data_IF_122705472583
#
_entry.id   IF_122705472583
#
_cell.length_a   1.000
_cell.length_b   1.000
_cell.length_c   1.000
_cell.angle_alpha   90.00
_cell.angle_beta   90.00
_cell.angle_gamma   90.00
#
_symmetry.space_group_name_H-M   'P 1'
#
loop_
_entity.id
_entity.type
_entity.pdbx_description
1 polymer ?
#
# COMPACT_ATOMS: atom_id res chain seq x y z
N UNK A 1 -70.96 32.43 4.54
CA UNK A 1 -72.45 32.96 4.69
C UNK A 1 -72.06 33.33 3.30
N UNK A 2 -73.53 33.04 2.04
CA UNK A 2 -73.23 33.38 0.67
C UNK A 2 -74.78 34.48 1.05
N UNK A 3 -73.99 35.66 0.48
CA UNK A 3 -74.82 36.71 0.69
C UNK A 3 -75.51 36.93 -0.87
N UNK A 4 -76.60 36.00 -0.74
CA UNK A 4 -78.05 36.12 -1.31
C UNK A 4 -78.75 37.11 -1.38
N UNK A 5 -78.80 38.42 -2.36
CA UNK A 5 -79.40 39.76 -2.51
C UNK A 5 -81.37 39.08 -2.81
N UNK A 6 -82.14 38.88 -2.22
CA UNK A 6 -82.96 38.85 -2.53
C UNK A 6 -83.81 40.00 -3.08
N UNK A 7 -84.48 39.44 -4.16
CA UNK A 7 -85.69 40.38 -4.65
C UNK A 7 -86.66 41.43 -3.81
N UNK A 8 -86.73 40.80 -2.33
CA UNK A 8 -87.02 41.43 -1.80
C UNK A 8 -86.56 42.59 -0.36
N UNK A 9 -85.71 42.43 -0.45
CA UNK A 9 -84.63 43.41 -0.09
C UNK A 9 -84.63 44.98 0.61
N UNK A 10 -85.15 45.76 1.50
CA UNK A 10 -84.58 47.25 1.11
C UNK A 10 -83.24 47.12 0.63
N UNK A 11 -83.59 48.87 -0.32
CA UNK A 11 -82.33 49.44 -0.72
C UNK A 11 -81.36 49.66 0.55
N UNK A 12 -81.76 49.62 1.49
CA UNK A 12 -80.53 49.90 3.06
C UNK A 12 -80.11 48.81 3.22
N UNK A 13 -81.08 47.74 2.90
CA UNK A 13 -79.90 46.27 2.97
C UNK A 13 -78.93 46.15 1.92
N UNK A 14 -79.47 46.08 1.06
CA UNK A 14 -78.51 46.34 -0.26
C UNK A 14 -77.02 46.82 0.04
N UNK A 15 -77.90 48.25 0.27
CA UNK A 15 -76.40 49.19 1.02
C UNK A 15 -75.45 48.68 2.26
N UNK A 16 -75.81 47.78 3.23
CA UNK A 16 -74.99 47.21 3.95
C UNK A 16 -74.71 45.60 3.33
N UNK A 17 -74.94 45.11 2.73
CA UNK A 17 -74.44 44.00 2.35
C UNK A 17 -73.23 44.38 0.85
N UNK A 18 -73.42 45.93 0.13
CA UNK A 18 -72.69 46.01 -0.79
C UNK A 18 -71.23 46.83 0.39
N UNK A 19 -71.44 47.25 0.94
CA UNK A 19 -70.55 47.88 2.01
C UNK A 19 -69.50 46.82 2.89
N UNK A 20 -70.67 45.32 3.34
CA UNK A 20 -69.78 44.48 3.75
C UNK A 20 -68.82 43.63 2.53
N UNK A 21 -69.21 44.07 1.40
CA UNK A 21 -68.55 43.51 0.20
C UNK A 21 -67.01 44.45 -0.10
N UNK A 22 -67.35 45.78 0.50
CA UNK A 22 -66.78 46.71 0.10
C UNK A 22 -65.11 46.90 1.14
N UNK A 23 -65.87 45.50 2.92
CA UNK A 23 -64.62 45.48 3.71
C UNK A 23 -63.77 44.21 3.04
N UNK A 24 -64.17 43.56 2.13
CA UNK A 24 -63.40 42.43 1.69
C UNK A 24 -62.41 43.32 0.48
N UNK A 25 -62.51 44.34 -0.32
CA UNK A 25 -61.52 45.53 -0.96
C UNK A 25 -61.46 46.53 0.14
N UNK A 26 -60.26 46.58 0.04
CA UNK A 26 -60.02 48.28 1.04
C UNK A 26 -59.36 48.85 -0.37
N UNK A 27 -59.23 50.31 -0.29
CA UNK A 27 -58.35 50.67 -1.26
C UNK A 27 -57.99 52.05 -0.67
N UNK A 28 -56.25 52.22 -0.48
CA UNK A 28 -55.80 53.52 0.48
C UNK A 28 -55.57 54.38 -0.50
N UNK A 29 -56.11 54.54 -1.50
CA UNK A 29 -56.12 55.49 -2.84
C UNK A 29 -54.58 55.21 -3.90
N UNK A 30 -53.95 54.38 -3.24
CA UNK A 30 -52.72 54.37 -4.43
C UNK A 30 -52.77 52.99 -4.93
N UNK A 31 -53.38 51.88 -4.12
CA UNK A 31 -53.25 50.26 -4.62
C UNK A 31 -54.64 49.78 -3.94
N UNK A 32 -55.27 48.46 -5.00
CA UNK A 32 -56.35 48.24 -4.41
C UNK A 32 -55.80 46.89 -4.08
N UNK A 33 -56.02 46.08 -2.68
CA UNK A 33 -55.61 44.78 -1.95
C UNK A 33 -57.46 44.50 -1.28
N UNK A 34 -57.05 42.96 -1.32
CA UNK A 34 -58.09 42.37 -0.56
C UNK A 34 -57.54 42.26 1.11
N UNK A 35 -57.99 42.85 2.03
CA UNK A 35 -57.50 43.05 3.44
C UNK A 35 -58.44 41.78 4.41
N UNK A 36 -57.58 40.41 4.50
CA UNK A 36 -58.36 39.53 5.88
C UNK A 36 -58.36 39.53 7.01
N UNK A 37 -59.02 40.03 7.84
CA UNK A 37 -58.62 39.87 9.77
C UNK A 37 -58.58 39.12 10.28
N UNK A 38 -58.69 38.08 9.87
CA UNK A 38 -58.88 36.41 10.47
C UNK A 38 -57.80 36.12 10.86
N UNK A 39 -56.95 35.68 12.27
CA UNK A 39 -55.68 35.40 12.32
C UNK A 39 -55.55 34.42 12.90
N UNK A 40 -56.58 33.39 12.73
CA UNK A 40 -56.60 32.12 12.85
C UNK A 40 -55.28 31.23 12.01
N UNK A 41 -54.67 30.79 12.51
CA UNK A 41 -54.19 30.14 11.45
C UNK A 41 -54.25 28.64 10.69
N UNK A 42 -53.99 28.36 9.77
CA UNK A 42 -54.74 27.22 8.52
C UNK A 42 -53.81 25.85 9.43
N UNK A 43 -54.79 24.85 10.01
CA UNK A 43 -54.36 23.65 10.02
C UNK A 43 -54.47 22.62 9.63
N UNK A 44 -55.48 22.80 8.18
CA UNK A 44 -55.80 22.09 7.34
C UNK A 44 -56.65 22.81 6.04
N UNK A 45 -56.47 22.12 4.89
CA UNK A 45 -56.85 22.76 3.25
C UNK A 45 -58.21 22.88 3.51
N UNK A 46 -59.16 22.70 4.97
CA UNK A 46 -60.66 23.04 5.20
C UNK A 46 -60.63 24.53 5.85
N UNK A 47 -59.58 25.07 6.54
CA UNK A 47 -59.46 26.08 7.45
C UNK A 47 -59.19 27.20 7.32
N UNK A 48 -58.71 28.43 8.01
CA UNK A 48 -57.85 29.51 7.07
C UNK A 48 -59.13 30.54 6.36
N UNK A 49 -58.70 32.19 6.63
CA UNK A 49 -58.97 33.16 5.81
C UNK A 49 -59.78 33.04 4.74
N UNK A 50 -58.70 31.91 3.74
CA UNK A 50 -58.85 32.19 2.55
C UNK A 50 -59.05 30.61 2.32
N UNK A 51 -59.75 29.96 1.71
CA UNK A 51 -60.25 28.37 1.11
C UNK A 51 -60.71 28.25 -0.32
N UNK A 52 -59.67 27.80 -0.99
CA UNK A 52 -59.63 27.62 -1.96
C UNK A 52 -59.87 26.50 -2.66
N UNK A 53 -60.79 26.01 -3.60
CA UNK A 53 -61.47 24.30 -3.84
C UNK A 53 -60.50 24.25 -5.16
N UNK A 54 -59.86 25.13 -5.91
CA UNK A 54 -59.33 25.48 -7.55
C UNK A 54 -58.07 26.36 -7.12
N UNK A 55 -57.11 26.12 -8.19
CA UNK A 55 -55.71 26.84 -7.93
C UNK A 55 -55.57 28.01 -7.53
N UNK A 56 -54.88 28.64 -6.90
CA UNK A 56 -54.71 29.94 -6.80
C UNK A 56 -53.42 30.53 -7.89
N UNK A 57 -53.37 31.51 -8.73
CA UNK A 57 -52.57 31.54 -9.71
C UNK A 57 -51.98 33.40 -9.24
N UNK A 58 -50.49 33.60 -9.07
CA UNK A 58 -50.25 34.86 -8.22
C UNK A 58 -49.07 35.07 -9.74
N UNK A 59 -49.33 36.10 -10.52
CA UNK A 59 -48.80 36.45 -11.21
C UNK A 59 -46.97 37.20 -11.10
N UNK A 60 -46.93 38.07 -9.84
CA UNK A 60 -45.78 38.29 -8.86
C UNK A 60 -45.11 37.84 -7.74
N UNK A 61 -44.85 38.27 -7.09
CA UNK A 61 -44.30 37.92 -5.17
C UNK A 61 -45.55 37.34 -4.88
N UNK A 62 -45.40 36.16 -3.86
CA UNK A 62 -45.72 35.94 -2.60
C UNK A 62 -44.79 35.54 -1.54
N UNK A 63 -45.83 36.27 -0.36
CA UNK A 63 -44.97 36.96 0.55
C UNK A 63 -45.82 36.26 1.88
N UNK A 64 -44.82 35.14 2.75
CA UNK A 64 -45.38 34.66 3.89
C UNK A 64 -44.42 35.02 5.00
N UNK A 65 -45.48 34.73 5.91
CA UNK A 65 -45.00 35.92 6.97
C UNK A 65 -44.47 34.76 8.07
N UNK A 66 -44.96 33.31 8.30
CA UNK A 66 -44.70 32.22 9.00
C UNK A 66 -44.64 30.87 8.41
N UNK A 67 -45.23 29.54 8.01
CA UNK A 67 -44.63 28.76 7.72
C UNK A 67 -45.58 28.64 6.13
N UNK A 68 -44.58 27.94 5.32
CA UNK A 68 -45.73 27.07 4.38
C UNK A 68 -45.59 25.91 4.23
N UNK A 69 -46.92 25.36 4.33
CA UNK A 69 -46.85 23.86 4.59
C UNK A 69 -47.53 23.46 3.48
N UNK A 70 -46.79 22.48 2.79
CA UNK A 70 -47.18 21.91 1.48
C UNK A 70 -47.41 20.54 1.27
N UNK A 71 -48.92 19.80 1.11
CA UNK A 71 -48.96 18.51 1.36
C UNK A 71 -48.81 17.54 0.31
N UNK A 72 -48.49 18.41 -0.63
CA UNK A 72 -48.28 17.88 -2.07
C UNK A 72 -46.24 18.11 -2.32
N UNK A 73 -46.15 18.39 -3.69
CA UNK A 73 -44.85 18.00 -4.21
C UNK A 73 -45.22 19.95 -4.25
N UNK A 74 -43.12 20.76 -4.15
CA UNK A 74 -43.06 22.10 -4.76
C UNK A 74 -42.69 21.56 -5.87
N UNK A 75 -42.66 22.04 -7.04
CA UNK A 75 -42.48 22.32 -8.82
C UNK A 75 -42.10 23.52 -8.79
N UNK A 76 -40.67 23.96 -8.75
CA UNK A 76 -39.67 25.32 -8.97
C UNK A 76 -39.16 24.94 -10.35
N UNK A 77 -39.49 26.19 -11.22
CA UNK A 77 -39.14 26.19 -12.59
C UNK A 77 -37.87 26.85 -12.81
N UNK A 78 -37.53 27.63 -11.80
CA UNK A 78 -36.01 28.36 -10.99
C UNK A 78 -35.40 27.95 -9.92
N UNK A 79 -34.58 28.68 -9.46
CA UNK A 79 -33.89 28.39 -8.01
C UNK A 79 -34.76 28.23 -6.65
N UNK A 80 -34.39 27.53 -6.20
CA UNK A 80 -35.03 28.06 -4.83
C UNK A 80 -33.36 28.28 -3.84
N UNK A 81 -33.73 29.38 -3.33
CA UNK A 81 -32.78 29.84 -2.42
C UNK A 81 -33.31 29.48 -1.28
N UNK A 82 -32.18 29.28 0.11
CA UNK A 82 -32.66 29.19 1.64
C UNK A 82 -31.83 30.22 2.22
N UNK A 83 -31.92 31.46 2.98
CA UNK A 83 -30.77 31.72 3.82
C UNK A 83 -30.71 31.11 4.85
N UNK A 84 -31.70 30.44 5.29
CA UNK A 84 -31.17 29.54 6.57
C UNK A 84 -30.85 28.13 6.19
N UNK A 85 -31.03 26.82 6.81
CA UNK A 85 -30.42 25.69 6.86
C UNK A 85 -31.97 24.87 6.24
N UNK A 86 -31.31 23.77 5.01
CA UNK A 86 -32.67 23.55 4.80
C UNK A 86 -32.46 21.55 5.25
N UNK A 87 -33.71 21.39 5.41
CA UNK A 87 -33.92 19.86 5.89
C UNK A 87 -34.18 18.96 4.77
N UNK A 88 -34.12 17.57 4.47
CA UNK A 88 -34.32 16.86 3.58
C UNK A 88 -34.37 15.48 4.36
N UNK A 89 -35.91 15.59 3.87
CA UNK A 89 -36.00 14.23 4.77
C UNK A 89 -36.40 14.11 6.55
N UNK A 90 -37.24 13.02 6.63
CA UNK A 90 -37.24 12.81 8.26
C UNK A 90 -37.08 11.52 8.57
N UNK A 91 -36.99 10.72 8.02
CA UNK A 91 -36.79 9.14 7.92
C UNK A 91 -35.94 8.28 6.93
N UNK A 92 -35.46 7.34 7.69
CA UNK A 92 -34.07 6.76 6.45
C UNK A 92 -34.60 5.84 5.46
N UNK A 93 -35.73 6.09 4.81
CA UNK A 93 -36.42 5.82 3.67
C UNK A 93 -36.18 6.92 2.72
N UNK A 94 -35.99 7.99 3.29
CA UNK A 94 -36.38 9.27 2.57
C UNK A 94 -35.04 8.85 1.73
N UNK A 95 -35.20 9.86 0.13
CA UNK A 95 -34.18 9.92 -0.94
C UNK A 95 -34.03 11.54 -1.21
N UNK A 96 -32.63 11.36 -1.57
CA UNK A 96 -32.16 12.90 -2.58
C UNK A 96 -31.89 12.17 -3.74
N UNK A 97 -32.43 12.76 -4.76
CA UNK A 97 -31.84 12.60 -6.26
C UNK A 97 -31.70 13.67 -7.26
N UNK A 98 -30.25 14.25 -6.69
CA UNK A 98 -29.75 14.77 -7.32
C UNK A 98 -29.36 14.42 -9.58
N UNK A 99 -30.31 15.16 -10.22
CA UNK A 99 -30.10 14.61 -11.31
C UNK A 99 -29.09 15.74 -12.19
N UNK A 100 -28.84 16.90 -11.39
CA UNK A 100 -27.92 17.50 -11.56
C UNK A 100 -26.00 17.98 -10.62
N UNK A 101 -25.12 17.95 -11.50
CA UNK A 101 -24.24 18.30 -10.98
C UNK A 101 -23.99 19.50 -9.58
N UNK A 102 -23.13 19.13 -8.69
CA UNK A 102 -22.77 19.96 -7.42
C UNK A 102 -21.74 20.74 -7.77
N UNK A 103 -22.18 21.70 -7.62
CA UNK A 103 -20.73 23.50 -7.99
C UNK A 103 -20.49 23.99 -7.17
N UNK A 104 -20.40 22.84 -5.68
CA UNK A 104 -19.79 23.32 -4.33
C UNK A 104 -19.00 22.54 -3.71
N UNK A 105 -18.26 22.80 -2.89
CA UNK A 105 -17.74 21.93 -1.84
C UNK A 105 -18.93 20.97 -0.84
N UNK A 106 -18.83 20.09 -0.53
CA UNK A 106 -19.49 19.61 0.61
C UNK A 106 -18.60 19.26 1.47
N UNK A 107 -18.99 20.12 2.90
CA UNK A 107 -18.05 20.66 4.02
C UNK A 107 -19.36 20.44 5.21
N UNK A 108 -18.57 19.22 5.99
CA UNK A 108 -19.22 18.87 7.27
C UNK A 108 -19.19 20.00 8.43
N UNK A 109 -20.03 20.58 8.48
CA UNK A 109 -20.30 21.78 10.16
C UNK A 109 -19.51 20.83 11.03
N UNK A 110 -19.22 19.87 11.28
CA UNK A 110 -18.25 19.51 12.70
C UNK A 110 -17.16 18.74 11.97
N UNK A 111 -16.37 18.81 12.54
CA UNK A 111 -14.58 17.77 12.10
C UNK A 111 -15.14 16.68 12.55
N UNK A 112 -14.69 15.18 11.84
CA UNK A 112 -15.00 13.92 12.25
C UNK A 112 -15.81 13.47 12.85
N UNK A 113 -17.27 14.34 12.30
CA UNK A 113 -18.40 13.71 13.05
C UNK A 113 -19.27 13.43 11.79
N UNK A 114 -19.14 13.22 10.31
CA UNK A 114 -19.91 12.70 9.67
C UNK A 114 -19.32 11.57 8.57
N UNK A 115 -19.81 10.77 7.97
CA UNK A 115 -19.41 9.42 7.16
C UNK A 115 -20.27 10.27 5.72
N UNK A 116 -19.42 9.30 4.61
CA UNK A 116 -20.00 9.07 3.04
C UNK A 116 -20.08 7.44 2.93
N UNK A 117 -21.53 7.24 3.52
CA UNK A 117 -21.68 5.72 3.27
C UNK A 117 -22.37 5.41 5.33
N UNK A 118 -22.36 3.75 4.78
CA UNK A 118 -22.24 3.30 6.59
C UNK A 118 -21.83 1.78 6.50
N UNK A 119 -21.63 1.24 7.62
CA UNK A 119 -21.24 -0.25 7.56
C UNK A 119 -22.33 -1.31 6.54
N UNK A 120 -23.47 -0.58 6.00
CA UNK A 120 -24.04 -1.31 5.46
C UNK A 120 -24.75 -1.06 3.84
N UNK A 121 -24.22 0.56 3.70
CA UNK A 121 -24.51 0.82 2.57
C UNK A 121 -23.36 1.80 2.19
N UNK A 122 -22.86 1.37 0.96
CA UNK A 122 -21.94 1.08 0.46
C UNK A 122 -21.87 2.12 -0.84
N UNK A 123 -21.18 3.33 -1.08
CA UNK A 123 -20.77 3.79 -2.31
C UNK A 123 -20.59 3.08 -3.58
N UNK A 124 -20.62 2.48 -4.89
CA UNK A 124 -20.96 1.63 -5.87
C UNK A 124 -18.75 2.13 -6.59
N UNK A 125 -18.81 3.06 -6.88
CA UNK A 125 -17.95 3.93 -7.10
C UNK A 125 -17.73 5.59 -6.91
N UNK A 126 -15.95 5.84 -6.84
CA UNK A 126 -15.74 7.55 -6.83
C UNK A 126 -14.96 7.65 -8.05
N UNK A 127 -14.90 8.52 -8.37
CA UNK A 127 -13.94 9.14 -9.72
C UNK A 127 -13.76 10.35 -8.75
N UNK A 128 -12.23 10.48 -8.71
CA UNK A 128 -11.48 11.70 -7.83
C UNK A 128 -10.38 12.07 -9.10
N UNK A 129 -10.09 13.52 -9.38
CA UNK A 129 -9.17 13.68 -9.86
C UNK A 129 -7.80 13.58 -9.11
N UNK A 130 -8.16 14.12 -7.55
CA UNK A 130 -7.02 13.95 -6.66
C UNK A 130 -8.04 12.93 -5.30
N UNK A 131 -6.90 12.73 -4.54
CA UNK A 131 -7.42 12.19 -3.01
C UNK A 131 -6.09 12.63 -1.90
N UNK A 132 -6.53 13.33 -1.54
CA UNK A 132 -5.79 13.59 -0.24
C UNK A 132 -6.49 13.35 0.96
N UNK A 133 -6.15 12.22 2.00
CA UNK A 133 -6.51 11.91 3.22
C UNK A 133 -5.92 12.40 4.11
N UNK A 134 -5.91 12.95 5.27
CA UNK A 134 -5.24 13.68 6.45
C UNK A 134 -5.57 13.04 7.70
N UNK A 135 -5.42 12.21 8.45
CA UNK A 135 -5.76 12.15 9.55
C UNK A 135 -5.27 13.07 10.79
N UNK A 136 -6.22 12.78 11.66
CA UNK A 136 -5.77 14.33 13.04
C UNK A 136 -4.82 13.64 13.35
N UNK A 137 -3.84 14.61 13.87
CA UNK A 137 -2.77 13.61 14.25
C UNK A 137 -2.99 12.97 16.42
N UNK A 138 -4.20 13.78 16.85
CA UNK A 138 -4.18 12.84 18.22
C UNK A 138 -5.47 12.03 18.50
N UNK A 139 -5.87 11.25 17.08
CA UNK A 139 -6.55 10.50 17.47
C UNK A 139 -6.69 9.02 17.75
N UNK A 140 -5.04 8.63 16.88
CA UNK A 140 -4.57 7.49 16.37
C UNK A 140 -5.29 6.07 15.58
N UNK A 141 -5.70 7.30 14.35
CA UNK A 141 -6.77 7.02 13.21
C UNK A 141 -5.92 6.58 12.05
N UNK A 142 -6.26 5.61 11.41
CA UNK A 142 -5.70 5.40 10.27
C UNK A 142 -6.07 5.97 9.53
N UNK A 143 -5.34 6.55 8.48
CA UNK A 143 -5.92 7.65 7.47
C UNK A 143 -6.55 7.11 6.25
N UNK A 144 -6.12 6.13 5.76
CA UNK A 144 -6.14 5.18 4.56
C UNK A 144 -6.37 3.93 5.38
N UNK A 145 -7.79 2.69 5.36
CA UNK A 145 -7.72 1.21 5.63
C UNK A 145 -8.27 0.56 4.44
N UNK A 146 -7.90 -0.67 3.70
CA UNK A 146 -8.79 -1.04 2.56
C UNK A 146 -8.96 -2.28 3.37
N UNK A 147 -10.16 -2.46 3.46
CA UNK A 147 -10.55 -4.14 4.28
C UNK A 147 -10.98 -4.97 2.89
N UNK A 148 -10.74 -5.54 2.34
CA UNK A 148 -11.36 -6.65 1.57
C UNK A 148 -11.43 -7.68 1.30
N UNK A 149 -12.65 -8.32 1.31
CA UNK A 149 -13.07 -9.60 1.76
C UNK A 149 -12.95 -10.46 0.50
N UNK A 150 -12.80 -9.94 -0.57
CA UNK A 150 -12.99 -10.79 -1.56
C UNK A 150 -11.50 -11.57 -2.07
N UNK A 151 -11.87 -13.23 -2.26
CA UNK A 151 -10.73 -14.17 -1.88
C UNK A 151 -10.09 -13.86 -3.75
N UNK A 152 -10.52 -13.52 -4.88
CA UNK A 152 -10.50 -13.45 -5.92
C UNK A 152 -9.79 -12.14 -6.70
N UNK A 153 -9.88 -11.17 -5.99
CA UNK A 153 -9.84 -9.97 -6.36
C UNK A 153 -8.75 -8.96 -5.72
N UNK A 154 -8.00 -8.06 -6.07
CA UNK A 154 -6.70 -6.96 -5.50
C UNK A 154 -7.47 -6.43 -4.88
N UNK A 155 -6.76 -5.85 -3.46
CA UNK A 155 -7.52 -5.03 -2.37
C UNK A 155 -7.04 -3.37 -3.30
N UNK A 156 -5.63 -3.99 -4.16
CA UNK A 156 -5.33 -2.43 -4.23
C UNK A 156 -4.62 -2.30 -5.98
N UNK A 157 -4.67 -2.13 -6.72
CA UNK A 157 -4.49 -1.95 -7.81
C UNK A 157 -3.59 -0.45 -8.23
N UNK A 158 -2.36 -0.07 -8.35
CA UNK A 158 -2.02 1.22 -8.63
C UNK A 158 -1.17 0.61 -10.10
N UNK A 159 -2.20 1.22 -11.02
CA UNK A 159 -1.95 1.37 -12.31
C UNK A 159 -1.23 3.07 -13.03
N UNK A 160 -0.11 3.37 -13.40
CA UNK A 160 0.43 4.40 -13.37
C UNK A 160 1.67 4.20 -14.77
N UNK A 161 1.30 5.34 -15.27
CA UNK A 161 1.90 5.70 -16.60
C UNK A 161 3.34 6.57 -16.75
N UNK A 162 3.58 6.59 -15.43
CA UNK A 162 4.84 8.24 -15.01
C UNK A 162 6.33 7.32 -15.76
N UNK A 163 6.23 8.90 -16.58
CA UNK A 163 7.85 8.29 -16.77
C UNK A 163 9.43 8.77 -16.39
N UNK A 164 8.88 9.85 -15.22
CA UNK A 164 10.01 10.71 -15.02
C UNK A 164 10.17 10.10 -13.28
N UNK A 165 9.02 10.00 -12.51
CA UNK A 165 8.50 10.36 -11.64
C UNK A 165 7.95 8.93 -10.91
N UNK A 166 8.17 8.26 -10.03
CA UNK A 166 7.78 7.54 -9.11
C UNK A 166 6.06 7.08 -8.74
N UNK A 167 5.87 5.92 -9.36
CA UNK A 167 4.35 5.62 -9.39
C UNK A 167 3.60 5.72 -7.66
N UNK A 168 4.80 4.77 -6.89
CA UNK A 168 3.94 4.88 -5.60
C UNK A 168 5.57 5.39 -4.64
N UNK A 169 5.79 6.15 -3.48
CA UNK A 169 6.48 6.75 -2.81
C UNK A 169 5.86 6.81 -1.21
N UNK A 170 6.60 5.93 -0.50
CA UNK A 170 6.37 6.17 0.84
C UNK A 170 7.73 6.84 1.45
N UNK A 171 7.30 7.89 1.92
CA UNK A 171 8.23 8.94 2.88
C UNK A 171 8.27 9.22 4.25
N UNK A 172 8.73 9.26 5.23
CA UNK A 172 8.37 8.56 6.60
C UNK A 172 9.53 9.03 7.43
N UNK A 173 10.20 10.16 6.74
CA UNK A 173 11.47 11.30 7.75
C UNK A 173 11.38 11.85 8.85
N UNK A 174 10.06 11.31 9.90
CA UNK A 174 9.89 11.42 10.90
C UNK A 174 9.84 9.95 12.07
N UNK A 175 9.90 8.89 11.08
CA UNK A 175 10.23 7.79 11.52
C UNK A 175 10.99 7.25 12.89
N UNK A 176 10.70 6.77 14.26
CA UNK A 176 12.11 6.83 14.82
C UNK A 176 11.77 5.72 15.71
N UNK A 177 10.75 4.61 15.46
CA UNK A 177 10.50 3.02 15.38
C UNK A 177 9.91 2.68 15.01
N UNK A 178 9.51 1.44 14.64
CA UNK A 178 8.91 0.44 13.77
C UNK A 178 9.59 0.75 12.07
N UNK A 179 8.93 0.32 11.38
CA UNK A 179 8.64 0.21 9.89
C UNK A 179 8.30 1.13 9.13
N UNK A 180 8.88 1.73 7.91
CA UNK A 180 7.95 2.69 7.19
C UNK A 180 7.04 1.84 6.01
N UNK A 181 6.95 0.36 6.14
CA UNK A 181 6.09 -0.41 5.43
C UNK A 181 6.59 -2.04 6.08
N UNK A 182 5.60 -2.51 6.21
CA UNK A 182 5.27 -4.01 6.87
C UNK A 182 4.85 -4.91 5.71
N UNK A 183 5.23 -5.82 5.18
CA UNK A 183 4.51 -6.54 4.50
C UNK A 183 4.18 -8.12 4.90
N UNK A 184 3.20 -8.77 5.79
CA UNK A 184 3.20 -9.44 6.49
C UNK A 184 2.13 -10.54 5.77
N UNK A 185 2.37 -11.78 5.69
CA UNK A 185 2.24 -12.82 5.09
C UNK A 185 1.99 -13.67 6.56
N UNK A 186 0.66 -13.79 7.17
CA UNK A 186 0.45 -14.98 7.73
C UNK A 186 -0.56 -16.42 7.90
N UNK A 187 -0.25 -16.52 6.46
CA UNK A 187 -1.11 -17.49 5.81
C UNK A 187 -0.56 -18.83 6.38
N UNK A 188 -1.35 -20.07 6.55
CA UNK A 188 -0.81 -21.41 6.84
C UNK A 188 -1.04 -22.23 5.97
N UNK A 189 -0.78 -21.69 4.54
CA UNK A 189 -0.70 -22.35 3.13
C UNK A 189 0.68 -22.87 2.97
N UNK A 190 0.25 -24.40 2.69
CA UNK A 190 1.52 -24.85 1.98
C UNK A 190 1.70 -24.93 0.36
N UNK A 191 0.55 -23.92 -0.50
CA UNK A 191 0.92 -23.72 -2.02
C UNK A 191 1.72 -22.68 -1.93
N UNK A 192 2.94 -22.78 -3.18
CA UNK A 192 3.83 -21.95 -3.15
C UNK A 192 3.72 -20.61 -3.67
N UNK A 193 4.18 -20.02 -3.12
CA UNK A 193 3.63 -17.80 -3.29
C UNK A 193 4.51 -17.15 -2.60
N UNK A 194 4.62 -15.98 -3.39
CA UNK A 194 5.56 -14.94 -2.92
C UNK A 194 4.63 -13.49 -2.31
N UNK A 195 5.51 -13.61 -0.58
CA UNK A 195 4.73 -12.62 0.11
C UNK A 195 4.89 -10.83 -0.98
N UNK A 196 6.34 -10.92 -1.36
CA UNK A 196 6.67 -9.77 -2.45
C UNK A 196 7.08 -10.26 -3.63
N UNK A 197 6.84 -9.89 -4.57
CA UNK A 197 7.34 -10.35 -5.68
C UNK A 197 8.13 -9.05 -6.63
N UNK A 198 9.10 -8.63 -6.69
CA UNK A 198 9.78 -7.54 -7.56
C UNK A 198 9.86 -8.01 -9.16
N UNK A 199 9.05 -7.82 -10.06
CA UNK A 199 9.29 -8.75 -11.51
C UNK A 199 9.93 -7.21 -12.56
N UNK A 200 10.74 -7.27 -13.39
CA UNK A 200 11.01 -6.49 -14.58
C UNK A 200 11.70 -7.55 -15.61
N UNK A 201 10.69 -7.61 -16.63
CA UNK A 201 10.46 -8.79 -17.49
C UNK A 201 10.23 -8.08 -18.81
N UNK A 202 10.83 -6.57 -19.07
CA UNK A 202 11.25 -6.58 -20.50
C UNK A 202 12.18 -7.05 -20.99
N UNK A 203 12.65 -7.05 -22.01
CA UNK A 203 13.94 -7.18 -21.86
C UNK A 203 14.79 -6.35 -22.55
N UNK A 204 13.95 -5.46 -22.96
CA UNK A 204 14.66 -3.79 -23.73
C UNK A 204 14.82 -2.77 -22.61
N UNK A 205 14.61 -3.10 -21.40
CA UNK A 205 14.61 -2.64 -20.14
C UNK A 205 16.29 -2.55 -20.10
N UNK A 206 17.32 -2.35 -20.86
CA UNK A 206 18.75 -2.68 -20.28
C UNK A 206 19.73 -2.07 -19.72
N UNK A 207 19.01 -1.21 -18.95
CA UNK A 207 19.46 -0.27 -17.68
C UNK A 207 19.12 -0.23 -16.39
N UNK A 208 17.59 -1.21 -17.15
CA UNK A 208 16.59 -1.11 -15.37
C UNK A 208 17.50 -2.02 -14.21
N UNK A 209 16.98 -1.52 -12.90
CA UNK A 209 17.27 -2.15 -11.76
C UNK A 209 15.96 -2.93 -10.92
N UNK A 210 16.05 -4.15 -11.17
CA UNK A 210 14.40 -4.56 -10.62
C UNK A 210 14.34 -4.55 -8.47
N UNK A 211 15.68 -4.26 -8.52
CA UNK A 211 15.82 -4.42 -6.50
C UNK A 211 17.01 -3.11 -6.06
N UNK A 212 16.34 -2.11 -5.81
CA UNK A 212 17.97 -1.54 -5.25
C UNK A 212 18.37 -1.42 -3.69
N UNK A 213 18.97 -1.64 -3.04
CA UNK A 213 18.74 -1.27 -1.36
C UNK A 213 19.83 -0.04 -1.20
N UNK A 214 19.56 0.53 -0.78
CA UNK A 214 20.82 1.77 -0.20
C UNK A 214 20.55 1.95 1.22
N UNK A 215 21.68 2.18 1.74
CA UNK A 215 21.21 2.39 3.62
C UNK A 215 22.53 2.90 3.70
N UNK A 216 22.50 4.51 4.00
CA UNK A 216 23.52 5.46 3.92
C UNK A 216 23.88 5.51 5.54
N UNK A 217 23.40 5.30 6.02
CA UNK A 217 23.31 5.70 7.78
C UNK A 217 22.98 4.18 8.77
N UNK A 218 22.82 3.69 9.66
CA UNK A 218 22.82 2.41 10.24
C UNK A 218 24.17 1.06 9.81
N UNK A 219 23.77 0.24 10.84
CA UNK A 219 25.07 -1.04 11.36
C UNK A 219 24.66 -2.02 9.99
N UNK A 220 23.86 -2.29 9.81
CA UNK A 220 23.26 -3.17 8.78
C UNK A 220 22.24 -2.67 7.71
N UNK A 221 23.14 -2.57 6.45
CA UNK A 221 21.75 -2.71 5.48
C UNK A 221 21.12 -3.53 4.55
N UNK A 222 21.34 -4.70 5.04
CA UNK A 222 20.15 -6.08 4.62
C UNK A 222 20.23 -6.94 5.47
N UNK A 223 18.84 -7.65 6.14
CA UNK A 223 19.06 -8.62 7.01
C UNK A 223 17.86 -9.62 6.80
N UNK A 224 18.28 -10.90 5.98
CA UNK A 224 17.71 -12.26 5.66
C UNK A 224 17.89 -12.72 6.97
N UNK A 225 17.03 -13.23 7.32
CA UNK A 225 16.64 -13.91 8.60
C UNK A 225 15.30 -15.38 8.15
N UNK A 226 15.91 -16.19 7.90
CA UNK A 226 15.49 -17.85 7.41
C UNK A 226 15.06 -19.12 8.69
N UNK A 227 14.29 -18.57 9.78
CA UNK A 227 14.23 -19.50 10.70
C UNK A 227 12.96 -20.67 10.08
N UNK A 228 13.50 -21.60 10.29
CA UNK A 228 12.36 -22.84 9.99
C UNK A 228 12.39 -24.04 10.82
N UNK A 229 11.16 -24.60 11.24
CA UNK A 229 11.17 -25.66 12.54
C UNK A 229 10.63 -26.93 12.03
N UNK A 230 9.96 -27.52 10.88
CA UNK A 230 9.92 -28.52 10.46
C UNK A 230 10.62 -29.96 10.49
N UNK A 231 9.80 -30.95 11.42
CA UNK A 231 10.55 -31.96 11.48
C UNK A 231 10.53 -32.77 10.42
N UNK A 232 9.80 -32.50 9.37
CA UNK A 232 9.66 -33.31 7.76
C UNK A 232 11.01 -33.55 7.38
N UNK A 233 11.25 -33.99 6.37
CA UNK A 233 12.65 -34.12 5.31
C UNK A 233 11.97 -32.94 4.06
N UNK A 234 12.90 -31.80 4.14
CA UNK A 234 13.17 -30.79 3.35
C UNK A 234 14.25 -30.26 2.70
N UNK A 235 14.67 -29.53 2.02
CA UNK A 235 15.81 -28.77 1.23
C UNK A 235 15.57 -27.52 1.87
N UNK A 236 15.90 -26.63 2.70
CA UNK A 236 15.86 -25.13 2.81
C UNK A 236 16.44 -24.38 2.52
N UNK A 237 15.96 -23.50 1.66
CA UNK A 237 17.52 -22.41 1.29
C UNK A 237 17.15 -21.20 1.57
N UNK A 238 17.84 -20.54 2.13
CA UNK A 238 18.16 -18.99 2.49
C UNK A 238 17.74 -17.82 1.69
N UNK A 239 19.39 -17.97 1.17
CA UNK A 239 19.40 -17.37 -0.47
C UNK A 239 19.64 -18.17 -1.62
N UNK A 240 18.59 -18.12 -2.78
CA UNK A 240 18.85 -18.45 -3.68
C UNK A 240 18.94 -17.50 -4.94
N UNK A 241 19.83 -17.75 -5.76
CA UNK A 241 20.46 -16.56 -6.80
C UNK A 241 20.58 -17.95 -8.17
N UNK A 242 19.62 -17.70 -8.61
CA UNK A 242 19.43 -18.34 -10.39
C UNK A 242 19.89 -17.40 -11.60
N UNK A 243 20.80 -17.27 -12.47
CA UNK A 243 21.67 -16.34 -13.04
C UNK A 243 21.42 -16.98 -14.23
N UNK A 244 20.75 -16.82 -15.29
CA UNK A 244 20.47 -17.51 -16.72
C UNK A 244 21.10 -16.47 -17.95
N UNK A 245 22.00 -17.05 -18.94
CA UNK A 245 22.07 -15.70 -19.79
C UNK A 245 21.69 -17.02 -20.86
N UNK A 246 20.42 -16.59 -21.75
CA UNK A 246 20.06 -17.06 -23.09
C UNK A 246 20.96 -16.23 -24.33
N UNK A 247 22.14 -17.67 -24.78
CA UNK A 247 22.21 -16.64 -25.70
C UNK A 247 21.35 -16.91 -27.34
N UNK A 248 21.24 -16.17 -28.15
CA UNK A 248 20.91 -17.26 -29.92
C UNK A 248 22.22 -17.71 -30.07
N UNK A 249 21.57 -18.58 -30.97
CA UNK A 249 22.22 -19.51 -31.51
C UNK A 249 23.68 -19.69 -32.24
N UNK A 250 23.64 -18.42 -32.45
CA UNK A 250 24.58 -17.68 -33.28
C UNK A 250 25.22 -16.43 -32.83
N UNK A 251 26.79 -15.89 -33.29
CA UNK A 251 27.15 -14.64 -32.83
C UNK A 251 28.30 -15.32 -32.43
N UNK A 252 29.38 -13.96 -31.63
CA UNK A 252 30.54 -14.48 -31.68
C UNK A 252 30.92 -12.96 -30.05
N UNK A 253 29.66 -12.20 -29.85
CA UNK A 253 30.26 -11.15 -29.38
C UNK A 253 30.58 -11.96 -27.54
N UNK A 254 31.66 -11.22 -27.05
CA UNK A 254 32.26 -11.36 -25.69
C UNK A 254 31.32 -11.05 -24.85
N UNK A 255 31.22 -12.17 -23.77
CA UNK A 255 30.50 -11.84 -22.69
C UNK A 255 31.20 -11.58 -21.59
N UNK A 256 30.67 -11.21 -20.08
CA UNK A 256 31.53 -11.30 -18.81
C UNK A 256 29.68 -11.15 -18.03
N UNK A 257 29.88 -12.46 -17.25
CA UNK A 257 29.14 -12.69 -16.53
C UNK A 257 28.80 -13.10 -15.04
N UNK A 258 28.75 -12.40 -13.84
CA UNK A 258 28.96 -12.21 -12.86
C UNK A 258 27.72 -12.44 -12.03
N UNK A 259 27.54 -13.77 -10.93
CA UNK A 259 26.64 -13.99 -10.42
C UNK A 259 26.39 -13.38 -9.20
N UNK A 260 27.19 -13.02 -7.86
CA UNK A 260 27.55 -12.44 -7.25
C UNK A 260 28.83 -11.23 -7.05
N UNK A 261 28.89 -10.20 -6.94
CA UNK A 261 30.18 -9.09 -6.93
C UNK A 261 29.72 -8.82 -5.78
N UNK A 262 30.86 -8.94 -4.70
CA UNK A 262 31.51 -8.38 -3.23
C UNK A 262 32.18 -7.13 -3.01
N UNK A 263 31.89 -5.81 -3.03
CA UNK A 263 32.84 -5.09 -3.41
C UNK A 263 32.94 -4.35 -1.98
N UNK A 264 33.80 -4.58 -0.79
CA UNK A 264 34.13 -4.13 0.29
C UNK A 264 35.19 -3.05 0.49
N UNK A 265 35.12 -2.11 0.68
CA UNK A 265 36.20 -1.01 0.66
C UNK A 265 35.87 0.24 1.81
N UNK A 266 36.96 -0.24 2.79
CA UNK A 266 36.95 0.24 4.22
C UNK A 266 38.16 1.49 3.88
N UNK A 267 38.02 2.97 4.70
CA UNK A 267 38.77 4.28 5.08
C UNK A 267 38.83 4.29 6.28
N UNK A 268 40.18 4.36 6.78
CA UNK A 268 39.98 5.17 7.72
C UNK A 268 41.26 5.00 8.52
N UNK A 269 41.52 5.71 10.00
CA UNK A 269 43.14 6.76 10.49
C UNK A 269 43.12 5.41 10.69
N UNK A 270 42.71 4.68 11.81
CA UNK A 270 43.04 3.65 12.56
C UNK A 270 43.16 2.30 12.45
N UNK A 271 42.87 1.40 13.53
CA UNK A 271 43.61 -0.24 12.88
C UNK A 271 42.16 -0.65 12.37
N UNK A 272 41.80 -0.90 11.41
CA UNK A 272 40.61 -1.85 10.85
C UNK A 272 40.88 -2.88 10.52
N UNK A 273 39.41 -3.81 10.71
CA UNK A 273 39.36 -5.37 10.27
C UNK A 273 38.44 -4.73 8.96
N UNK A 274 38.54 -5.83 7.39
CA UNK A 274 37.40 -5.34 6.76
C UNK A 274 37.41 -7.05 6.14
N UNK A 275 36.26 -7.24 6.40
CA UNK A 275 36.41 -8.74 5.60
C UNK A 275 34.70 -9.19 4.95
N UNK A 276 35.08 -9.48 3.70
CA UNK A 276 34.46 -9.08 2.13
C UNK A 276 33.28 -10.53 2.67
N UNK A 277 33.50 -11.58 2.75
CA UNK A 277 32.55 -12.78 3.03
C UNK A 277 33.01 -13.57 4.89
N UNK A 278 32.15 -13.32 5.35
CA UNK A 278 32.43 -14.33 6.57
C UNK A 278 31.19 -15.63 6.92
N UNK A 279 31.73 -16.53 6.64
CA UNK A 279 31.11 -17.63 6.71
C UNK A 279 30.99 -18.45 7.94
N UNK A 280 29.90 -18.88 8.46
CA UNK A 280 29.69 -19.93 9.97
C UNK A 280 28.91 -20.81 9.75
N UNK A 281 29.28 -22.12 9.78
CA UNK A 281 28.30 -22.99 9.59
C UNK A 281 28.74 -24.28 11.06
N UNK A 282 27.66 -23.99 11.62
CA UNK A 282 27.57 -25.12 12.56
C UNK A 282 26.40 -26.16 12.46
N UNK A 283 27.17 -27.53 12.39
CA UNK A 283 26.42 -28.41 12.47
C UNK A 283 25.80 -29.00 13.95
N UNK A 284 24.54 -29.62 13.59
CA UNK A 284 23.95 -30.47 15.25
C UNK A 284 25.26 -31.35 15.68
N UNK A 285 24.60 -31.23 17.27
CA UNK A 285 26.24 -31.93 18.20
C UNK A 285 25.31 -33.87 18.33
N UNK A 286 24.11 -33.84 17.93
CA UNK A 286 23.72 -35.18 17.82
C UNK A 286 23.50 -35.50 16.37
N UNK A 287 23.54 -37.07 16.31
CA UNK A 287 22.92 -37.93 15.49
C UNK A 287 24.41 -37.54 14.20
N UNK A 288 24.53 -38.18 12.33
CA UNK A 288 25.10 -38.00 12.24
C UNK A 288 24.89 -36.84 11.38
N UNK A 289 25.57 -35.53 11.06
CA UNK A 289 25.49 -34.89 10.32
C UNK A 289 26.78 -34.16 9.74
N UNK A 290 26.72 -33.53 8.67
CA UNK A 290 27.87 -32.87 7.27
C UNK A 290 27.05 -31.78 7.63
N UNK A 291 28.69 -30.82 7.66
CA UNK A 291 28.95 -28.85 7.59
C UNK A 291 29.79 -28.45 6.51
N UNK A 292 29.38 -27.98 5.69
CA UNK A 292 29.99 -27.36 4.29
C UNK A 292 29.81 -26.22 4.75
N UNK A 293 30.93 -25.69 4.70
CA UNK A 293 31.39 -24.25 4.74
C UNK A 293 31.06 -23.36 3.27
N UNK A 294 31.68 -24.07 2.67
CA UNK A 294 32.06 -23.96 0.73
C UNK A 294 31.93 -24.97 -0.11
N UNK A 295 31.11 -24.67 -0.92
CA UNK A 295 31.14 -25.91 -1.51
C UNK A 295 30.92 -25.29 -3.23
N UNK A 296 31.71 -25.71 -3.92
CA UNK A 296 32.21 -25.54 -5.37
C UNK A 296 31.79 -25.99 -6.15
N UNK A 297 31.44 -26.59 -7.29
CA UNK A 297 31.30 -26.65 -8.42
C UNK A 297 31.14 -26.08 -9.97
N UNK A 298 32.44 -26.46 -10.52
CA UNK A 298 32.65 -25.64 -12.20
C UNK A 298 32.51 -26.43 -13.09
N UNK A 299 31.67 -26.36 -14.12
CA UNK A 299 31.01 -26.91 -15.12
C UNK A 299 32.31 -26.79 -16.62
N UNK A 300 31.60 -27.54 -17.72
CA UNK A 300 32.43 -28.01 -18.73
C UNK A 300 32.34 -26.76 -19.46
N UNK A 301 33.76 -25.69 -19.35
CA UNK A 301 34.44 -24.93 -20.11
C UNK A 301 35.82 -25.27 -20.69
N UNK A 302 36.06 -24.79 -21.66
CA UNK A 302 37.86 -24.76 -22.00
C UNK A 302 38.62 -24.38 -20.84
N UNK A 303 38.26 -23.97 -20.12
CA UNK A 303 39.44 -23.39 -18.99
C UNK A 303 38.64 -23.37 -17.58
N UNK A 304 39.23 -24.09 -16.47
CA UNK A 304 38.22 -23.97 -15.03
C UNK A 304 38.84 -23.60 -13.76
N UNK A 305 38.08 -22.66 -13.05
CA UNK A 305 39.22 -22.47 -12.10
C UNK A 305 37.84 -22.59 -10.86
N UNK A 306 38.15 -23.46 -9.97
CA UNK A 306 37.35 -23.82 -8.94
C UNK A 306 37.19 -21.90 -7.88
N UNK A 307 38.54 -21.90 -7.66
CA UNK A 307 38.86 -20.38 -6.88
C UNK A 307 39.99 -20.37 -7.41
N UNK A 308 40.45 -18.96 -7.48
CA UNK A 308 41.26 -17.66 -8.18
C UNK A 308 41.60 -16.54 -7.21
N UNK A 309 42.87 -17.07 -6.86
CA UNK A 309 43.38 -16.20 -5.44
C UNK A 309 44.53 -15.21 -5.88
N UNK A 310 44.23 -13.25 -5.82
CA UNK A 310 45.22 -12.75 -6.58
C UNK A 310 45.68 -11.40 -5.27
N UNK A 311 47.00 -11.89 -5.02
CA UNK A 311 47.61 -11.33 -3.45
C UNK A 311 47.27 -11.93 -2.24
N UNK A 312 47.98 -11.60 -1.45
CA UNK A 312 47.88 -12.18 -0.31
C UNK A 312 47.90 -13.68 0.40
N UNK A 313 47.76 -14.29 1.27
CA UNK A 313 48.05 -15.38 1.18
C UNK A 313 47.01 -16.60 2.01
N UNK A 314 46.67 -17.46 1.83
CA UNK A 314 45.85 -18.49 2.91
C UNK A 314 46.02 -18.82 3.91
N UNK A 315 45.53 -18.59 4.78
CA UNK A 315 45.70 -19.00 6.33
C UNK A 315 44.68 -19.73 6.69
N UNK A 316 45.75 -21.32 6.99
CA UNK A 316 44.59 -22.60 7.50
C UNK A 316 44.90 -22.87 8.75
N UNK A 317 44.13 -22.76 9.60
CA UNK A 317 44.30 -23.28 11.09
C UNK A 317 44.94 -24.63 11.36
N UNK A 318 45.71 -24.83 11.88
CA UNK A 318 46.15 -26.34 12.55
C UNK A 318 45.26 -27.37 13.01
N UNK A 319 45.76 -28.52 12.86
CA UNK A 319 44.63 -29.48 13.42
C UNK A 319 45.60 -30.69 13.70
N UNK A 320 45.06 -31.67 14.76
CA UNK A 320 46.03 -32.68 14.95
C UNK A 320 46.50 -33.54 13.80
N UNK A 321 45.50 -34.00 13.54
CA UNK A 321 45.20 -35.12 12.46
C UNK A 321 44.11 -34.73 11.16
N UNK A 322 44.33 -35.07 10.65
CA UNK A 322 43.11 -35.44 9.12
C UNK A 322 41.94 -35.87 9.21
N UNK A 323 40.92 -34.81 8.84
CA UNK A 323 39.09 -35.19 9.22
C UNK A 323 39.35 -36.62 8.58
N UNK A 324 38.18 -37.76 8.86
CA UNK A 324 37.71 -38.35 8.09
C UNK A 324 37.72 -38.80 6.70
N UNK A 325 38.55 -39.51 6.08
CA UNK A 325 38.31 -39.42 4.44
C UNK A 325 36.85 -39.67 3.80
N UNK A 326 36.70 -38.97 2.78
CA UNK A 326 35.87 -38.85 2.22
C UNK A 326 36.80 -39.64 0.88
N UNK A 327 36.28 -40.68 0.42
CA UNK A 327 36.37 -41.69 -1.48
C UNK A 327 36.19 -40.38 -2.61
N UNK A 328 37.43 -40.48 -3.18
CA UNK A 328 37.23 -39.38 -4.01
C UNK A 328 37.70 -38.02 -3.96
N UNK A 329 38.08 -37.91 -2.73
CA UNK A 329 38.69 -36.00 -2.28
C UNK A 329 40.06 -36.34 -1.20
N UNK A 330 40.42 -35.32 -2.33
CA UNK A 330 41.99 -35.50 -0.79
C UNK A 330 41.93 -34.06 0.03
N UNK A 331 42.37 -34.16 1.19
CA UNK A 331 42.16 -33.32 2.11
C UNK A 331 43.92 -32.25 2.14
N UNK A 332 43.61 -30.96 1.82
CA UNK A 332 44.55 -29.91 2.54
C UNK A 332 44.53 -29.35 3.69
N UNK A 333 45.21 -29.47 4.70
CA UNK A 333 45.12 -29.08 6.19
C UNK A 333 46.44 -28.66 6.86
N UNK A 334 46.77 -28.20 7.84
CA UNK A 334 47.72 -27.94 8.23
C UNK A 334 47.88 -28.85 10.07
N UNK A 335 49.36 -29.52 10.27
CA UNK A 335 50.08 -30.28 11.19
C UNK A 335 49.98 -29.30 12.30
N UNK A 336 49.48 -29.73 13.82
CA UNK A 336 49.99 -28.56 14.92
C UNK A 336 51.43 -29.06 15.27
N UNK A 337 52.25 -30.24 14.60
CA UNK A 337 53.48 -30.03 14.61
C UNK A 337 54.83 -28.64 15.04
N UNK A 338 55.74 -29.11 15.55
CA UNK A 338 56.41 -27.84 15.49
C UNK A 338 57.56 -28.48 15.57
N UNK A 339 58.11 -27.75 14.05
CA UNK A 339 57.36 -26.91 13.22
C UNK A 339 56.09 -27.17 12.43
N UNK A 340 54.73 -26.36 12.14
CA UNK A 340 53.90 -26.73 11.68
C UNK A 340 53.88 -26.86 9.80
N UNK A 341 53.61 -28.30 9.35
CA UNK A 341 53.51 -28.86 8.42
C UNK A 341 52.42 -28.78 7.63
N UNK A 342 52.36 -28.11 6.25
CA UNK A 342 51.44 -28.28 5.52
C UNK A 342 51.05 -29.78 4.70
N UNK A 343 49.87 -30.12 4.66
CA UNK A 343 50.03 -32.13 4.88
C UNK A 343 48.62 -32.05 3.45
N UNK A 344 48.67 -32.96 2.52
CA UNK A 344 47.82 -33.52 1.64
C UNK A 344 47.76 -34.84 2.16
N UNK A 345 46.29 -35.23 2.65
CA UNK A 345 46.19 -36.59 2.74
C UNK A 345 45.18 -37.03 1.44
N UNK A 346 45.27 -38.18 0.88
CA UNK A 346 45.18 -38.88 -0.18
C UNK A 346 43.57 -39.51 0.06
N UNK A 347 42.87 -39.71 -0.85
CA UNK A 347 41.39 -40.34 -0.56
C UNK A 347 42.04 -42.03 -0.11
N UNK A 348 43.03 -42.33 0.31
CA UNK A 348 43.27 -43.51 1.13
C UNK A 348 43.30 -43.26 2.29
N UNK A 349 43.70 -42.32 2.74
CA UNK A 349 43.98 -42.15 4.29
C UNK A 349 46.04 -41.63 4.68
N UNK A 350 46.60 -41.44 3.35
CA UNK A 350 47.56 -41.46 3.57
C UNK A 350 48.01 -40.01 3.95
N UNK A 351 48.87 -39.27 4.79
CA UNK A 351 49.19 -38.30 5.01
C UNK A 351 50.98 -37.87 4.59
N UNK A 352 50.61 -37.09 3.29
CA UNK A 352 51.62 -36.45 3.02
C UNK A 352 52.21 -35.30 2.71
N UNK A 353 53.54 -34.82 3.66
CA UNK A 353 53.73 -33.42 4.01
C UNK A 353 54.17 -33.05 3.18
N UNK A 354 53.85 -31.29 2.52
CA UNK A 354 54.59 -30.77 1.58
C UNK A 354 56.18 -30.31 1.86
N UNK A 355 56.90 -31.22 1.64
CA UNK A 355 58.35 -31.06 1.80
C UNK A 355 58.60 -28.89 1.50
N UNK A 356 59.20 -28.49 2.28
CA UNK A 356 59.93 -27.11 2.01
C UNK A 356 61.32 -27.55 1.17
N UNK A 357 61.65 -26.77 0.43
CA UNK A 357 62.23 -26.92 -0.87
C UNK A 357 63.99 -27.25 -0.46
N UNK A 358 63.78 -26.83 0.52
CA UNK A 358 65.37 -26.89 1.86
C UNK A 358 65.35 -28.32 1.93
N UNK A 359 64.58 -29.32 2.39
CA UNK A 359 64.39 -30.65 2.58
C UNK A 359 64.09 -31.19 1.05
N UNK A 360 63.82 -30.73 0.25
CA UNK A 360 63.82 -31.52 -1.19
C UNK A 360 65.21 -31.80 -1.28
N UNK A 361 66.13 -30.04 -1.33
CA UNK A 361 67.07 -30.54 -2.00
C UNK A 361 68.40 -31.26 -0.89
N UNK A 362 67.63 -31.17 0.40
CA UNK A 362 68.60 -31.66 1.53
C UNK A 362 69.30 -33.68 1.12
N UNK A 363 67.54 -33.96 0.38
CA UNK A 363 67.31 -35.32 0.17
C UNK A 363 67.46 -35.48 -1.33
N UNK A 364 67.81 -34.44 -2.07
CA UNK A 364 68.60 -35.00 -3.33
C UNK A 364 69.63 -34.95 -3.36
N UNK A 365 70.66 -34.11 -2.32
CA UNK A 365 71.87 -34.03 -2.07
C UNK A 365 72.72 -35.15 -1.38
N UNK A 366 71.73 -35.84 -0.69
CA UNK A 366 71.69 -37.40 0.34
C UNK A 366 71.61 -38.70 -0.32
N UNK A 367 70.86 -38.52 -1.90
CA UNK A 367 69.91 -39.90 -2.34
C UNK A 367 70.39 -39.73 -3.89
N UNK A 368 70.64 -38.27 -4.40
CA UNK A 368 71.09 -38.16 -5.98
C UNK A 368 72.29 -38.09 -5.99
N UNK A 369 73.27 -39.15 -5.97
CA UNK A 369 74.62 -39.30 -6.40
C UNK A 369 74.52 -39.93 -7.84
#
# INVERSE_FOLDING_TARGET
MSANVSLSETFDQWRVKTNELLVITQTDGSSNFIKLTNTTNSTSNTTGSIISTGGIGISKSMVIGENLNVHGNIHANGNITSDGSITLGDAATDNIVFNADINSNLIPNTNGSFDIGNTTQFWSNGFFESIKLTAASDLGMTALEIDANDADQSALTIDGEQTTVAVMRIDADALTTNSAAVFDDNSASTSARGSVQIIQDNPAALAATALKIQSDGGVTGMLLDKNYTDVGAATVTGLYVDFDRTVPSSGTAAFTDIGINLDVTAAGLGVTTTTGLDIDVVGATSGTHTAVGLDVTVGSADTNYAAKFSGGGILIKEQANADTDIAAYGQLWVQSDTPNALVFTDDTGVDQPLASIGKSVALAIVFGG
#
